data_IF_967276386510
#
_entry.id   IF_967276386510
#
_cell.length_a   1.000
_cell.length_b   1.000
_cell.length_c   1.000
_cell.angle_alpha   90.00
_cell.angle_beta   90.00
_cell.angle_gamma   90.00
#
_symmetry.space_group_name_H-M   'P 1'
#
loop_
_entity.id
_entity.type
_entity.pdbx_description
1 polymer ?
#
# COMPACT_ATOMS: atom_id res chain seq x y z
N UNK A 1 -19.94 -7.19 -1.94
CA UNK A 1 -19.01 -8.50 -2.19
C UNK A 1 -18.16 -8.88 -1.15
N UNK A 2 -18.52 -10.50 -0.95
CA UNK A 2 -17.70 -11.10 0.41
C UNK A 2 -16.04 -11.03 0.00
N UNK A 3 -15.53 -10.88 0.82
CA UNK A 3 -13.85 -11.09 0.64
C UNK A 3 -13.43 -12.42 0.85
N UNK A 4 -12.69 -12.87 -0.11
CA UNK A 4 -11.97 -14.23 -0.20
C UNK A 4 -10.39 -13.79 -0.32
N UNK A 5 -9.81 -15.08 -0.08
CA UNK A 5 -8.27 -15.16 -0.29
C UNK A 5 -7.53 -14.33 0.86
N UNK A 6 -8.34 -13.68 1.80
CA UNK A 6 -7.39 -12.62 2.70
C UNK A 6 -6.38 -13.66 3.64
N UNK A 7 -4.82 -12.95 3.70
CA UNK A 7 -3.65 -13.52 4.58
C UNK A 7 -3.46 -12.27 5.47
N UNK A 8 -3.52 -11.04 4.89
CA UNK A 8 -3.03 -10.11 5.93
C UNK A 8 -4.28 -8.99 6.68
N UNK A 9 -4.81 -8.81 5.70
CA UNK A 9 -6.36 -7.86 6.07
C UNK A 9 -7.03 -8.72 7.08
N UNK A 10 -7.81 -7.88 7.21
CA UNK A 10 -9.40 -8.14 7.97
C UNK A 10 -10.08 -7.77 6.70
N UNK A 11 -11.73 -8.32 6.97
CA UNK A 11 -13.29 -8.02 6.20
C UNK A 11 -12.74 -6.70 6.36
N UNK A 12 -12.96 -6.05 7.60
CA UNK A 12 -13.32 -4.30 7.80
C UNK A 12 -12.26 -3.37 7.28
N UNK A 13 -11.04 -3.98 6.89
CA UNK A 13 -10.08 -3.28 6.27
C UNK A 13 -9.79 -3.04 4.91
N UNK A 14 -10.63 -3.97 3.90
CA UNK A 14 -10.54 -3.75 3.00
C UNK A 14 -10.79 -2.67 1.70
N UNK A 15 -12.24 -1.88 2.49
CA UNK A 15 -12.33 -0.77 1.60
C UNK A 15 -10.96 0.53 1.63
N UNK A 16 -11.01 0.45 3.18
CA UNK A 16 -9.70 1.74 3.16
C UNK A 16 -8.28 1.35 3.21
N UNK A 17 -7.89 0.20 2.90
CA UNK A 17 -6.62 -0.42 2.15
C UNK A 17 -6.59 -0.19 0.97
N UNK A 18 -7.84 -0.26 0.39
CA UNK A 18 -8.03 -0.15 -1.45
C UNK A 18 -8.02 0.89 -1.76
N UNK A 19 -8.73 1.48 -0.94
CA UNK A 19 -8.49 3.30 -1.14
C UNK A 19 -6.80 3.70 -1.24
N UNK A 20 -6.45 3.25 -0.13
CA UNK A 20 -5.59 3.72 0.02
C UNK A 20 -4.42 3.50 -0.86
N UNK A 21 -4.45 2.28 -1.11
CA UNK A 21 -3.23 1.29 -2.53
C UNK A 21 -3.42 2.15 -3.25
N UNK A 22 -4.52 2.83 -3.94
CA UNK A 22 -4.83 3.23 -5.28
C UNK A 22 -4.65 4.74 -4.66
N UNK A 23 -4.54 5.46 -3.81
CA UNK A 23 -4.22 6.83 -3.70
C UNK A 23 -2.65 6.59 -3.64
N UNK A 24 -1.85 6.02 -2.89
CA UNK A 24 -0.57 5.75 -2.35
C UNK A 24 0.34 5.65 -3.39
N UNK A 25 -0.27 4.88 -4.95
CA UNK A 25 0.27 4.01 -5.94
C UNK A 25 -0.19 5.15 -6.87
N UNK A 26 -1.28 5.68 -7.02
CA UNK A 26 -1.72 6.11 -8.38
C UNK A 26 -2.73 5.15 -8.86
N UNK A 27 -3.01 3.95 -8.83
CA UNK A 27 -3.32 2.71 -9.70
C UNK A 27 -4.55 2.17 -9.59
N UNK A 28 -5.17 1.84 -10.64
CA UNK A 28 -6.43 1.56 -10.68
C UNK A 28 -6.42 0.04 -9.98
N UNK A 29 -7.87 -0.18 -9.75
CA UNK A 29 -7.83 -2.16 -8.82
C UNK A 29 -6.85 -3.05 -9.36
N UNK A 30 -7.15 -2.90 -11.16
CA UNK A 30 -6.34 -4.25 -11.88
C UNK A 30 -4.39 -4.14 -12.24
N UNK A 31 -3.86 -3.33 -11.59
CA UNK A 31 -3.09 -3.16 -11.45
C UNK A 31 -2.55 -4.39 -10.81
N UNK A 32 -3.43 -4.85 -9.64
CA UNK A 32 -2.78 -5.97 -8.30
C UNK A 32 -3.70 -6.93 -8.84
N UNK A 33 -5.18 -6.32 -9.34
CA UNK A 33 -5.87 -7.87 -9.00
C UNK A 33 -6.40 -7.94 -10.62
N UNK A 34 -6.57 -9.25 -10.71
CA UNK A 34 -7.40 -9.78 -11.93
C UNK A 34 -9.30 -9.41 -11.92
N UNK A 35 -9.13 -9.15 -13.19
CA UNK A 35 -10.65 -8.12 -13.30
C UNK A 35 -11.69 -9.45 -13.46
N UNK A 36 -12.55 -9.36 -12.52
CA UNK A 36 -13.58 -10.20 -12.51
C UNK A 36 -12.89 -11.62 -11.48
N UNK A 37 -11.55 -11.82 -10.99
CA UNK A 37 -11.33 -12.12 -9.63
C UNK A 37 -10.81 -11.77 -8.66
N UNK A 38 -11.11 -10.65 -8.12
CA UNK A 38 -10.22 -10.19 -7.06
C UNK A 38 -9.62 -10.95 -6.03
N UNK A 39 -9.95 -12.35 -5.88
CA UNK A 39 -9.50 -13.20 -4.97
C UNK A 39 -8.30 -14.12 -5.39
N UNK A 40 -8.42 -14.02 -6.80
CA UNK A 40 -7.15 -14.72 -7.45
C UNK A 40 -5.57 -14.20 -7.32
N UNK A 41 -4.47 -14.81 -7.24
CA UNK A 41 -3.54 -14.70 -6.48
C UNK A 41 -2.61 -14.44 -8.06
N UNK A 42 -3.30 -14.57 -9.51
CA UNK A 42 -2.19 -15.22 -10.17
C UNK A 42 -1.77 -13.45 -10.77
N UNK A 43 -2.00 -12.70 -10.52
CA UNK A 43 -1.52 -11.06 -11.00
C UNK A 43 -0.30 -11.31 -9.73
N UNK A 44 1.30 -11.18 -9.47
CA UNK A 44 2.27 -11.08 -8.92
C UNK A 44 2.25 -9.88 -8.05
N UNK A 45 1.41 -8.64 -8.36
CA UNK A 45 1.52 -7.40 -7.60
C UNK A 45 0.63 -7.34 -6.23
N UNK A 46 -0.39 -8.59 -6.26
CA UNK A 46 -0.96 -8.84 -4.84
C UNK A 46 -0.06 -9.69 -3.67
N UNK A 47 1.31 -10.35 -4.62
CA UNK A 47 1.72 -10.50 -3.32
C UNK A 47 3.16 -9.61 -2.81
N UNK A 48 3.28 -8.83 -3.75
CA UNK A 48 4.11 -7.60 -3.63
C UNK A 48 3.33 -6.59 -2.67
N UNK A 49 2.20 -6.71 -2.61
CA UNK A 49 1.67 -5.53 -2.12
C UNK A 49 1.57 -5.86 -0.97
N UNK A 50 1.34 -7.51 -0.28
CA UNK A 50 1.42 -8.33 1.13
C UNK A 50 2.52 -7.98 1.96
N UNK A 51 4.35 -8.14 1.44
CA UNK A 51 4.57 -7.80 1.58
C UNK A 51 5.38 -7.02 1.89
N UNK A 52 4.57 -5.35 1.42
CA UNK A 52 4.69 -3.97 1.32
C UNK A 52 3.79 -3.31 2.69
N UNK A 53 2.68 -4.70 3.28
CA UNK A 53 2.06 -4.46 4.14
C UNK A 53 2.55 -4.94 5.82
N UNK A 54 3.39 -6.19 5.53
CA UNK A 54 3.80 -6.39 6.51
C UNK A 54 5.33 -5.55 6.90
N UNK A 55 6.21 -4.89 5.85
CA UNK A 55 7.12 -4.08 5.97
C UNK A 55 6.68 -2.83 6.75
N UNK A 56 5.56 -2.42 6.06
CA UNK A 56 4.52 -0.56 6.68
C UNK A 56 4.54 -1.47 8.48
N UNK A 57 3.72 -2.01 8.63
CA UNK A 57 3.56 -2.47 9.98
C UNK A 57 4.87 -2.77 10.76
N UNK A 58 5.37 -3.65 10.14
CA UNK A 58 7.22 -3.80 11.29
C UNK A 58 7.96 -2.15 11.08
N UNK A 59 7.71 -1.42 10.42
CA UNK A 59 8.43 0.18 10.75
C UNK A 59 7.67 0.67 11.68
N UNK A 60 6.61 0.58 11.68
CA UNK A 60 5.21 1.32 12.84
C UNK A 60 5.34 0.75 14.31
N UNK A 61 5.95 -0.52 14.34
CA UNK A 61 6.02 -1.01 14.96
C UNK A 61 7.06 -0.44 16.03
N UNK A 62 8.18 0.00 15.47
CA UNK A 62 9.12 0.27 15.92
C UNK A 62 9.05 1.39 17.01
N UNK A 63 8.25 2.53 16.88
CA UNK A 63 7.88 3.63 17.07
C UNK A 63 7.17 3.00 18.53
N UNK A 64 7.45 3.86 19.90
CA UNK A 64 7.39 2.81 21.00
C UNK A 64 5.94 3.91 21.70
N UNK A 65 4.93 4.89 20.59
CA UNK A 65 4.02 5.48 21.15
C UNK A 65 3.03 4.42 20.61
N UNK A 66 2.44 3.38 20.12
CA UNK A 66 1.83 2.49 19.60
C UNK A 66 0.73 3.17 18.40
N UNK A 67 1.30 4.57 17.60
CA UNK A 67 0.92 5.49 16.66
C UNK A 67 0.95 4.72 15.29
N UNK A 68 0.48 5.07 14.49
CA UNK A 68 1.07 5.14 13.14
C UNK A 68 1.65 6.61 12.39
N UNK A 69 2.94 5.78 12.17
CA UNK A 69 3.51 7.07 11.59
C UNK A 69 3.72 6.99 10.09
N UNK A 70 3.77 5.92 9.34
CA UNK A 70 4.07 6.11 8.15
C UNK A 70 3.34 5.29 7.48
N UNK A 71 2.43 5.55 6.41
CA UNK A 71 1.82 4.68 5.37
C UNK A 71 2.41 4.65 3.91
N UNK A 72 1.54 3.96 3.17
CA UNK A 72 2.14 3.70 2.02
C UNK A 72 2.19 4.94 1.03
N UNK A 73 1.63 6.34 1.37
CA UNK A 73 2.07 7.30 0.72
C UNK A 73 3.23 7.66 1.22
N UNK A 74 3.98 7.60 2.16
CA UNK A 74 4.82 8.30 3.29
C UNK A 74 6.14 7.99 1.85
N UNK A 75 6.01 6.89 1.22
CA UNK A 75 6.87 6.50 0.40
C UNK A 75 7.04 6.79 -1.00
N UNK A 76 5.62 6.34 -1.41
CA UNK A 76 5.04 6.15 -2.70
C UNK A 76 4.60 7.49 -3.58
N UNK A 77 4.32 8.19 -2.46
CA UNK A 77 3.59 9.49 -3.14
C UNK A 77 3.04 9.14 -4.29
N UNK A 78 2.25 8.56 -4.69
CA UNK A 78 1.22 8.48 -5.84
C UNK A 78 2.02 7.89 -7.12
N UNK A 79 2.99 7.08 -6.54
CA UNK A 79 3.61 6.39 -8.14
C UNK A 79 4.08 5.00 -7.39
N UNK A 80 4.42 4.24 -8.15
CA UNK A 80 4.50 2.82 -8.17
C UNK A 80 5.63 1.92 -7.49
N UNK A 81 6.68 3.16 -7.63
CA UNK A 81 8.00 2.92 -6.85
C UNK A 81 7.85 4.03 -5.99
N UNK A 82 8.79 3.95 -5.03
CA UNK A 82 8.91 5.04 -4.14
C UNK A 82 9.93 5.86 -4.02
N UNK A 83 9.52 6.84 -3.39
CA UNK A 83 10.86 7.88 -3.80
C UNK A 83 11.94 7.75 -2.54
N UNK A 84 13.55 7.65 -3.53
CA UNK A 84 14.68 7.39 -2.86
C UNK A 84 15.12 8.21 -2.89
N UNK A 85 15.37 9.62 -3.19
CA UNK A 85 15.96 10.58 -3.13
C UNK A 85 15.30 12.01 -3.39
N UNK A 86 15.46 12.93 -2.72
CA UNK A 86 15.45 13.86 -3.18
C UNK A 86 14.42 15.17 -4.41
N UNK A 87 14.25 15.80 -4.70
CA UNK A 87 14.80 16.20 -5.88
C UNK A 87 15.79 16.92 -6.12
N UNK A 88 16.26 17.15 -7.16
CA UNK A 88 17.21 18.20 -7.45
C UNK A 88 17.06 19.22 -6.87
N UNK A 89 15.70 19.97 -6.98
CA UNK A 89 15.55 21.32 -6.61
C UNK A 89 14.35 21.41 -5.35
N UNK A 90 15.28 21.85 -4.82
CA UNK A 90 14.23 21.59 -2.95
C UNK A 90 12.97 22.42 -3.47
N UNK A 91 11.84 22.20 -2.93
CA UNK A 91 10.56 22.75 -2.19
C UNK A 91 10.79 24.19 -1.85
N UNK A 92 9.95 24.97 -2.44
CA UNK A 92 10.17 26.11 -1.89
C UNK A 92 10.10 26.49 -0.25
N UNK A 93 10.47 27.27 0.27
CA UNK A 93 10.67 27.49 1.75
C UNK A 93 11.52 26.35 2.19
N UNK A 94 12.35 25.46 1.98
CA UNK A 94 13.28 24.66 2.44
C UNK A 94 14.85 25.51 2.93
#
# INVERSE_FOLDING_TARGET
MTPKNLKLLQPSDIRPMMGAFRTALGVQCTYCHVQGSFDSDDNPKKEVARHMITMMREINAKFPDGKVHVTCYTCHRGATEPVTEAPATPPAGQ
#
